data_IF_129570084494
#
_entry.id   IF_129570084494
#
_cell.length_a   1.000
_cell.length_b   1.000
_cell.length_c   1.000
_cell.angle_alpha   90.00
_cell.angle_beta   90.00
_cell.angle_gamma   90.00
#
_symmetry.space_group_name_H-M   'P 1'
#
loop_
_entity.id
_entity.type
_entity.pdbx_description
1 polymer ?
#
# COMPACT_ATOMS: atom_id res chain seq x y z
N UNK A 1 31.34 4.56 38.61
CA UNK A 1 30.70 5.55 37.74
C UNK A 1 29.79 4.14 37.15
N UNK A 2 28.81 3.46 37.23
CA UNK A 2 28.17 2.74 36.14
C UNK A 2 27.41 3.03 35.29
N UNK A 3 27.94 3.34 34.07
CA UNK A 3 26.73 4.10 32.52
C UNK A 3 26.48 2.52 32.29
N UNK A 4 25.13 1.49 32.54
CA UNK A 4 24.03 1.18 31.51
C UNK A 4 24.14 1.66 30.36
N UNK A 5 24.56 1.24 29.41
CA UNK A 5 23.75 1.76 27.70
C UNK A 5 23.04 0.57 27.74
N UNK A 6 21.50 1.01 27.44
CA UNK A 6 20.75 0.49 26.99
C UNK A 6 20.74 0.03 25.69
N UNK A 7 20.56 -1.32 25.42
CA UNK A 7 20.03 -1.62 24.33
C UNK A 7 18.95 -0.77 23.65
N UNK A 8 18.96 -0.39 22.39
CA UNK A 8 17.97 -0.21 21.67
C UNK A 8 17.79 -1.46 21.09
N UNK A 9 16.46 -1.72 21.40
CA UNK A 9 15.68 -2.66 20.68
C UNK A 9 14.97 -2.01 19.61
N UNK A 10 14.87 -3.36 18.84
CA UNK A 10 14.41 -3.38 17.40
C UNK A 10 14.59 -2.67 15.78
N UNK A 11 15.71 -2.60 15.51
CA UNK A 11 16.32 -2.97 14.66
C UNK A 11 16.15 -3.50 14.01
N UNK A 12 14.48 -4.29 13.30
CA UNK A 12 14.85 -5.23 12.53
C UNK A 12 15.56 -4.71 11.44
N UNK A 13 16.74 -4.90 11.09
CA UNK A 13 17.57 -4.95 10.32
C UNK A 13 16.80 -5.03 8.88
N UNK A 14 15.34 -4.93 8.49
CA UNK A 14 14.99 -4.46 7.14
C UNK A 14 16.61 -4.18 6.28
N UNK A 15 17.07 -5.69 5.55
CA UNK A 15 18.25 -5.62 5.33
C UNK A 15 18.28 -5.00 3.86
N UNK A 16 18.93 -3.42 3.76
CA UNK A 16 18.81 -3.28 2.71
C UNK A 16 20.18 -3.27 1.50
N UNK A 17 20.10 -5.00 1.52
CA UNK A 17 20.06 -5.27 0.48
C UNK A 17 19.64 -5.20 -0.71
N UNK A 18 19.98 -4.09 -1.84
CA UNK A 18 18.97 -3.50 -2.73
C UNK A 18 18.42 -4.97 -3.53
N UNK A 19 17.24 -5.46 -2.86
CA UNK A 19 16.78 -7.11 -3.18
C UNK A 19 16.29 -6.65 -5.03
N UNK A 20 16.75 -7.64 -5.88
CA UNK A 20 16.61 -8.00 -7.46
C UNK A 20 15.38 -8.55 -7.26
N UNK A 21 14.65 -8.54 -7.82
CA UNK A 21 13.30 -9.31 -8.64
C UNK A 21 13.59 -10.07 -9.66
N UNK A 22 13.64 -11.10 -9.84
CA UNK A 22 13.73 -11.53 -11.57
C UNK A 22 12.05 -11.39 -12.08
N UNK A 23 12.44 -10.53 -13.29
CA UNK A 23 11.47 -10.11 -13.99
C UNK A 23 10.58 -11.65 -14.50
N UNK A 24 11.02 -12.64 -15.01
CA UNK A 24 10.06 -13.93 -14.78
C UNK A 24 9.69 -14.77 -14.57
N UNK A 25 10.03 -14.50 -12.99
CA UNK A 25 9.29 -14.65 -12.16
C UNK A 25 7.76 -14.17 -11.21
N UNK A 26 7.89 -13.02 -11.85
CA UNK A 26 6.64 -12.48 -11.70
C UNK A 26 5.27 -13.01 -11.73
N UNK A 27 4.53 -13.23 -10.93
CA UNK A 27 3.44 -13.62 -11.43
C UNK A 27 2.01 -12.57 -11.30
N UNK A 28 2.16 -11.23 -10.65
CA UNK A 28 1.21 -10.29 -10.38
C UNK A 28 1.98 -9.16 -9.80
N UNK A 29 0.82 -8.18 -9.78
CA UNK A 29 1.36 -7.06 -8.72
C UNK A 29 -0.35 -6.80 -8.25
N UNK A 30 -0.33 -6.11 -7.20
CA UNK A 30 -1.43 -5.07 -6.31
C UNK A 30 -0.35 -3.66 -6.52
N UNK A 31 -1.64 -2.70 -6.80
CA UNK A 31 -1.57 -1.45 -6.32
C UNK A 31 -1.91 -1.03 -5.51
N UNK A 32 -1.06 -0.88 -4.38
CA UNK A 32 -1.50 -0.43 -2.91
C UNK A 32 -1.90 0.86 -3.36
N UNK A 33 -1.44 2.28 -3.29
CA UNK A 33 -1.11 2.90 -3.83
C UNK A 33 -0.54 3.81 -4.98
N UNK A 34 -0.30 5.35 -5.18
CA UNK A 34 0.56 6.06 -6.57
C UNK A 34 2.13 5.81 -6.47
N UNK A 35 2.56 5.40 -5.26
CA UNK A 35 3.77 5.34 -5.17
C UNK A 35 4.35 3.94 -4.60
N UNK A 36 3.36 2.90 -4.40
CA UNK A 36 3.64 1.53 -3.29
C UNK A 36 2.91 0.63 -4.20
N UNK A 37 4.04 -0.56 -4.54
CA UNK A 37 3.34 -1.85 -5.09
C UNK A 37 3.56 -3.05 -4.43
N UNK A 38 2.64 -3.96 -4.48
CA UNK A 38 2.90 -5.46 -3.99
C UNK A 38 3.49 -6.46 -5.40
N UNK A 39 4.44 -6.71 -4.87
CA UNK A 39 4.83 -7.64 -6.37
C UNK A 39 5.14 -8.96 -5.46
N UNK A 40 3.93 -10.10 -6.29
CA UNK A 40 3.85 -11.74 -6.08
C UNK A 40 5.04 -11.98 -6.90
N UNK A 41 6.00 -12.84 -6.55
CA UNK A 41 7.04 -13.74 -7.69
C UNK A 41 6.25 -15.35 -7.65
N UNK A 42 6.95 -16.05 -8.65
CA UNK A 42 6.93 -17.45 -8.46
C UNK A 42 7.70 -17.85 -7.09
N UNK A 43 6.56 -18.87 -6.71
CA UNK A 43 7.34 -19.54 -4.89
C UNK A 43 6.59 -18.54 -3.93
N UNK A 44 5.43 -17.79 -4.71
CA UNK A 44 4.61 -17.35 -3.35
C UNK A 44 5.41 -16.34 -2.41
N UNK A 45 6.73 -15.61 -2.77
CA UNK A 45 7.24 -14.55 -1.89
C UNK A 45 6.61 -13.11 -2.41
N UNK A 46 6.42 -12.20 -1.88
CA UNK A 46 6.06 -10.85 -1.91
C UNK A 46 7.38 -10.08 -1.79
N UNK A 47 7.00 -9.08 -2.41
CA UNK A 47 7.81 -7.79 -2.52
C UNK A 47 7.34 -6.44 -2.25
N UNK A 48 7.43 -5.98 -1.38
CA UNK A 48 7.27 -4.47 -1.51
C UNK A 48 7.94 -3.78 -2.36
N UNK A 49 7.55 -2.99 -2.98
CA UNK A 49 8.20 -1.86 -4.28
C UNK A 49 7.78 -0.58 -3.69
N UNK A 50 9.01 0.19 -3.97
CA UNK A 50 8.76 1.95 -3.82
C UNK A 50 8.87 2.63 -5.07
N UNK A 51 8.50 3.56 -5.29
CA UNK A 51 8.27 4.25 -6.41
C UNK A 51 8.92 5.52 -6.44
N UNK A 52 10.59 5.67 -6.64
CA UNK A 52 11.07 7.30 -6.23
C UNK A 52 10.11 8.37 -7.18
N UNK A 53 9.03 8.11 -7.89
CA UNK A 53 7.62 9.32 -7.49
C UNK A 53 6.52 8.45 -7.86
N UNK A 54 5.79 9.66 -7.63
CA UNK A 54 3.86 9.37 -7.19
C UNK A 54 3.76 9.14 -9.04
N UNK A 55 3.35 8.05 -9.29
CA UNK A 55 2.89 7.14 -10.82
C UNK A 55 1.63 7.79 -10.36
N UNK A 56 1.07 9.13 -11.12
CA UNK A 56 -0.39 9.62 -11.26
C UNK A 56 -0.71 8.85 -12.40
N UNK A 57 -2.17 7.96 -11.84
CA UNK A 57 -2.79 6.80 -12.70
C UNK A 57 -2.55 5.57 -12.58
N UNK A 58 -0.97 5.21 -12.08
CA UNK A 58 -1.06 3.62 -11.84
C UNK A 58 -2.07 3.25 -11.40
N UNK A 59 -3.02 3.71 -10.33
CA UNK A 59 -4.52 2.70 -10.00
C UNK A 59 -5.74 2.43 -10.92
N UNK A 60 -5.74 3.48 -12.15
CA UNK A 60 -6.19 3.36 -12.84
C UNK A 60 -5.89 2.76 -14.45
N UNK A 61 -4.40 2.35 -14.55
CA UNK A 61 -3.86 1.45 -15.39
C UNK A 61 -4.19 0.38 -15.78
N UNK A 62 -4.38 -0.06 -17.29
CA UNK A 62 -4.84 -1.59 -17.33
C UNK A 62 -4.09 -2.28 -17.30
N UNK A 63 -2.25 -1.82 -17.47
CA UNK A 63 -1.40 -2.88 -18.00
C UNK A 63 0.10 -2.28 -16.80
N UNK A 64 0.48 -2.71 -16.03
CA UNK A 64 1.80 -1.87 -15.35
C UNK A 64 2.69 -3.54 -15.42
N UNK A 65 3.87 -2.91 -16.07
CA UNK A 65 4.96 -4.11 -16.37
C UNK A 65 6.35 -3.56 -15.87
N UNK A 66 6.78 -3.87 -15.88
CA UNK A 66 8.45 -3.89 -15.37
C UNK A 66 9.23 -4.24 -16.11
N UNK A 67 10.38 -3.21 -15.80
CA UNK A 67 12.03 -3.06 -16.84
C UNK A 67 12.75 -2.65 -16.20
N UNK A 68 13.91 -3.85 -16.17
CA UNK A 68 15.21 -3.86 -16.29
C UNK A 68 16.12 -3.18 -16.47
N UNK A 69 17.75 -3.11 -15.83
CA UNK A 69 18.51 -2.47 -16.51
C UNK A 69 19.05 -4.25 -17.28
N UNK A 70 19.22 -4.91 -16.86
CA UNK A 70 19.85 -6.03 -17.23
C UNK A 70 18.82 -7.14 -17.72
N UNK A 71 18.29 -7.65 -18.63
CA UNK A 71 17.76 -9.04 -18.84
C UNK A 71 17.40 -10.39 -17.98
N UNK A 72 16.34 -9.80 -17.31
CA UNK A 72 15.18 -10.85 -16.75
C UNK A 72 15.69 -10.03 -14.90
N UNK A 73 15.84 -9.32 -14.54
CA UNK A 73 16.13 -8.49 -13.36
C UNK A 73 15.95 -7.14 -13.19
N UNK A 74 15.13 -6.78 -12.08
CA UNK A 74 14.64 -5.36 -11.85
C UNK A 74 15.26 -5.46 -10.43
N UNK A 75 16.06 -4.44 -10.05
CA UNK A 75 16.92 -3.98 -8.88
C UNK A 75 16.44 -2.46 -8.79
N UNK A 76 16.47 -2.20 -6.93
CA UNK A 76 16.42 -0.80 -6.87
C UNK A 76 17.30 0.21 -7.39
N UNK A 77 16.49 1.40 -7.49
CA UNK A 77 17.28 2.50 -8.37
C UNK A 77 17.32 2.45 -10.01
N UNK A 78 17.83 0.88 -9.88
CA UNK A 78 17.92 1.28 -11.84
C UNK A 78 16.46 0.19 -12.54
N UNK A 79 15.54 -0.21 -11.96
CA UNK A 79 14.39 -0.44 -12.31
C UNK A 79 13.02 0.09 -12.31
N UNK A 80 12.63 0.43 -13.71
CA UNK A 80 11.59 0.85 -13.89
C UNK A 80 10.17 0.22 -14.11
N UNK A 81 9.32 0.91 -13.28
CA UNK A 81 7.85 0.51 -14.00
C UNK A 81 7.04 1.24 -14.55
N UNK A 82 6.81 0.55 -15.75
CA UNK A 82 6.06 1.23 -16.95
C UNK A 82 4.36 0.96 -16.72
N UNK A 83 3.30 1.63 -16.95
CA UNK A 83 2.05 1.47 -16.94
C UNK A 83 1.58 2.38 -18.05
N UNK A 84 0.33 1.71 -18.57
CA UNK A 84 -0.09 2.08 -19.86
C UNK A 84 -1.68 3.15 -18.80
N UNK A 85 -1.52 4.27 -19.04
CA UNK A 85 -2.39 5.92 -18.65
C UNK A 85 -3.29 6.23 -19.64
N UNK A 86 -4.59 6.56 -19.14
CA UNK A 86 -5.65 6.64 -20.42
C UNK A 86 -5.06 8.29 -21.40
N UNK A 87 -4.18 8.88 -21.37
CA UNK A 87 -3.45 9.31 -22.12
C UNK A 87 -2.12 9.43 -22.45
N UNK A 88 -1.20 9.32 -21.79
CA UNK A 88 -0.10 8.52 -22.11
C UNK A 88 0.81 7.45 -21.29
N UNK A 89 1.68 7.15 -22.07
CA UNK A 89 2.54 5.90 -21.76
C UNK A 89 3.70 6.28 -20.54
N UNK A 90 3.68 6.40 -19.09
CA UNK A 90 4.17 6.44 -17.93
C UNK A 90 5.13 5.71 -17.33
N UNK A 91 6.40 6.24 -17.54
CA UNK A 91 7.22 4.91 -16.33
C UNK A 91 8.12 6.12 -15.45
N UNK A 92 8.41 5.28 -14.15
CA UNK A 92 8.65 5.87 -13.13
C UNK A 92 9.60 4.68 -12.29
N UNK A 93 10.55 5.35 -12.13
CA UNK A 93 12.04 4.54 -11.46
C UNK A 93 11.43 3.84 -10.01
N UNK A 94 12.27 2.37 -10.09
CA UNK A 94 11.82 1.94 -8.76
C UNK A 94 13.30 2.48 -7.55
N UNK A 95 12.17 3.13 -6.43
CA UNK A 95 13.30 3.55 -5.20
C UNK A 95 13.68 2.68 -4.59
N UNK A 96 13.06 1.67 -3.94
CA UNK A 96 13.45 0.54 -2.90
C UNK A 96 12.31 -0.60 -3.11
N UNK A 97 12.92 -1.44 -3.37
CA UNK A 97 12.81 -3.11 -3.35
C UNK A 97 12.88 -4.01 -2.03
N UNK A 98 11.97 -4.25 -0.84
CA UNK A 98 11.94 -4.95 -0.43
C UNK A 98 11.20 -6.37 -0.21
N UNK A 99 11.80 -7.51 0.05
CA UNK A 99 11.52 -8.82 0.14
C UNK A 99 10.49 -8.79 1.83
N UNK A 100 8.93 -9.06 1.67
CA UNK A 100 7.94 -9.38 2.48
C UNK A 100 7.77 -10.86 3.35
N UNK A 101 7.96 -10.96 4.05
CA UNK A 101 7.33 -11.62 5.03
C UNK A 101 5.64 -12.17 4.77
N UNK A 102 4.87 -13.14 5.24
CA UNK A 102 3.72 -13.24 5.57
C UNK A 102 3.00 -12.49 6.52
N UNK A 103 3.81 -12.26 7.97
CA UNK A 103 3.36 -11.21 8.56
C UNK A 103 3.36 -9.80 8.68
N UNK A 104 4.79 -8.87 7.61
CA UNK A 104 4.92 -7.90 7.41
C UNK A 104 3.86 -7.68 5.90
N UNK A 105 3.02 -8.39 5.07
CA UNK A 105 2.40 -8.12 4.13
C UNK A 105 1.08 -7.71 4.54
N UNK A 106 0.58 -9.03 5.78
CA UNK A 106 -0.60 -8.49 6.36
C UNK A 106 -1.37 -6.68 6.98
N UNK A 107 0.09 -6.45 7.18
CA UNK A 107 0.46 -5.30 8.28
C UNK A 107 0.59 -4.13 7.32
N UNK A 108 1.01 -4.23 6.08
CA UNK A 108 1.47 -3.34 4.79
C UNK A 108 0.03 -3.17 4.14
N UNK A 109 -0.83 -4.73 3.69
CA UNK A 109 -2.67 -4.64 3.49
C UNK A 109 -3.33 -4.00 4.03
N UNK A 110 -3.05 -3.91 5.53
CA UNK A 110 -4.08 -2.89 6.87
C UNK A 110 -3.96 -1.15 6.59
N UNK A 111 -2.46 -0.92 6.60
CA UNK A 111 -2.05 0.37 6.38
C UNK A 111 -2.29 0.97 5.06
N UNK A 112 -2.22 0.23 4.16
CA UNK A 112 -2.64 0.93 2.67
C UNK A 112 -4.16 0.91 2.07
N UNK A 113 -4.93 0.66 3.50
CA UNK A 113 -6.90 0.16 3.24
C UNK A 113 -7.02 -0.78 2.50
N UNK A 114 -6.23 -1.55 1.97
CA UNK A 114 -6.63 -3.05 1.16
C UNK A 114 -7.39 -3.93 2.13
N UNK A 115 -7.11 -3.95 2.97
CA UNK A 115 -7.74 -5.04 4.27
C UNK A 115 -8.06 -3.76 4.92
N UNK A 116 -9.57 -4.53 5.18
CA UNK A 116 -9.92 -3.30 6.55
C UNK A 116 -9.03 -4.08 7.98
N UNK A 117 -9.02 -3.35 8.67
CA UNK A 117 -8.89 -3.80 9.85
C UNK A 117 -9.65 -4.34 10.88
N UNK A 118 -9.92 -5.26 11.21
CA UNK A 118 -10.65 -6.60 11.73
C UNK A 118 -11.36 -5.77 13.35
N UNK A 119 -12.35 -4.44 13.35
CA UNK A 119 -12.97 -3.61 13.46
C UNK A 119 -14.29 -4.20 13.89
N UNK A 120 -14.60 -4.43 14.86
CA UNK A 120 -15.91 -5.18 15.16
C UNK A 120 -16.88 -4.28 14.52
N UNK A 121 -17.44 -4.79 13.97
CA UNK A 121 -18.77 -4.66 13.06
C UNK A 121 -20.01 -4.12 13.63
N UNK A 122 -19.54 -2.84 14.18
CA UNK A 122 -21.07 -2.14 15.35
C UNK A 122 -22.27 -2.33 14.22
N UNK A 123 -23.21 -2.45 14.39
CA UNK A 123 -24.44 -2.43 12.97
C UNK A 123 -25.01 -0.93 12.61
N UNK A 124 -24.94 -1.54 11.58
CA UNK A 124 -25.85 -0.20 10.69
C UNK A 124 -26.43 0.51 11.01
N UNK A 125 -26.39 2.17 11.47
CA UNK A 125 -27.42 2.92 11.64
C UNK A 125 -28.79 3.08 10.96
N UNK A 126 -29.65 2.82 12.45
CA UNK A 126 -31.30 2.08 11.89
C UNK A 126 -31.68 3.72 11.13
N UNK A 127 -32.34 4.04 10.26
CA UNK A 127 -33.03 4.76 9.93
C UNK A 127 -33.98 5.28 10.66
N UNK A 128 -33.93 6.68 11.32
CA UNK A 128 -35.01 7.11 12.40
C UNK A 128 -36.02 7.59 11.44
N UNK A 129 -37.02 7.06 11.06
CA UNK A 129 -38.05 7.07 10.90
C UNK A 129 -39.19 8.18 11.51
N UNK A 130 -38.71 9.54 10.99
CA UNK A 130 -40.27 10.32 11.18
C UNK A 130 -40.51 10.62 12.90
N UNK A 131 -39.56 11.97 13.31
CA UNK A 131 -40.39 11.90 14.81
C UNK A 131 -41.46 13.07 14.20
N UNK A 132 -42.56 13.21 14.24
CA UNK A 132 -43.54 14.34 14.36
C UNK A 132 -43.05 15.50 15.28
N UNK A 133 -43.36 16.54 15.07
CA UNK A 133 -43.27 17.94 15.66
C UNK A 133 -44.91 18.52 16.10
N UNK A 134 -45.02 17.83 17.02
CA UNK A 134 -46.25 18.85 17.80
C UNK A 134 -45.82 19.66 18.36
N UNK A 135 -46.42 20.59 17.61
CA UNK A 135 -46.17 22.13 18.13
C UNK A 135 -46.77 22.57 19.69
N UNK A 136 -45.73 22.43 20.13
CA UNK A 136 -46.47 23.11 21.46
C UNK A 136 -46.92 24.77 21.49
N UNK A 137 -47.87 24.29 21.86
CA UNK A 137 -48.39 26.48 21.98
C UNK A 137 -47.56 26.72 23.52
N UNK A 138 -47.40 27.75 23.02
CA UNK A 138 -46.85 28.77 24.15
C UNK A 138 -48.16 29.61 24.52
N UNK A 139 -48.76 29.49 26.10
CA UNK A 139 -49.15 29.77 26.80
C UNK A 139 -48.58 31.41 26.88
N UNK A 140 -49.44 32.04 27.50
CA UNK A 140 -49.08 33.56 28.35
C UNK A 140 -48.58 35.05 27.72
N UNK A 141 -49.38 35.62 28.11
CA UNK A 141 -49.56 37.35 28.79
C UNK A 141 -50.04 38.35 28.19
N UNK A 142 -51.47 38.63 28.73
CA UNK A 142 -52.11 39.71 29.49
C UNK A 142 -53.53 39.64 29.84
#
# INVERSE_FOLDING_TARGET
>A
MACASSKPADERAVSSRSDCISQPSIRGYTVLDESNLLVTTSGRRKYHVVLQRRAYGLRSSWGIGFKGPTTGRICAAFGEVFFDGHYDNASVRIAAIRALDSEDEEDLLIQFGKKKPEIEHTPAPQEVTGAEVEELDPAADD
#
